data_IF_386976081786
#
_entry.id   IF_386976081786
#
_cell.length_a   1.000
_cell.length_b   1.000
_cell.length_c   1.000
_cell.angle_alpha   90.00
_cell.angle_beta   90.00
_cell.angle_gamma   90.00
#
_symmetry.space_group_name_H-M   'P 1'
#
loop_
_entity.id
_entity.type
_entity.pdbx_description
1 polymer ?
#
# COMPACT_ATOMS: atom_id res chain seq x y z
N UNK A 1 -10.40 33.77 46.70
CA UNK A 1 -10.96 34.65 45.42
C UNK A 1 -10.89 34.01 43.96
N UNK A 2 -11.06 32.72 43.73
CA UNK A 2 -10.63 32.43 42.09
C UNK A 2 -11.47 32.60 41.32
N UNK A 3 -11.61 33.89 40.48
CA UNK A 3 -12.32 33.52 39.14
C UNK A 3 -12.27 32.36 38.51
N UNK A 4 -13.49 31.81 38.60
CA UNK A 4 -13.21 30.66 37.33
C UNK A 4 -13.53 31.61 35.38
N UNK A 5 -12.83 31.25 34.65
CA UNK A 5 -13.10 31.50 33.01
C UNK A 5 -13.46 30.63 33.07
N UNK A 6 -14.96 30.86 32.65
CA UNK A 6 -15.71 29.77 31.83
C UNK A 6 -15.35 29.60 30.54
N UNK A 7 -14.47 28.74 29.96
CA UNK A 7 -14.54 28.80 28.54
C UNK A 7 -16.31 28.29 27.91
N UNK A 8 -16.61 29.17 27.14
CA UNK A 8 -17.59 28.84 26.25
C UNK A 8 -17.75 27.94 24.83
N UNK A 9 -17.59 26.78 24.96
CA UNK A 9 -17.40 25.79 23.95
C UNK A 9 -18.65 25.76 23.17
N UNK A 10 -17.80 27.28 22.53
CA UNK A 10 -18.44 27.56 20.91
C UNK A 10 -18.75 26.34 19.89
N UNK A 11 -19.42 25.41 20.26
CA UNK A 11 -19.53 24.29 19.03
C UNK A 11 -19.94 25.22 17.30
N UNK A 12 -18.87 24.50 16.31
CA UNK A 12 -19.08 25.01 14.68
C UNK A 12 -20.45 24.75 14.32
N UNK A 13 -21.12 25.41 14.17
CA UNK A 13 -22.88 25.15 14.04
C UNK A 13 -22.61 25.51 12.50
N UNK A 14 -22.66 23.72 11.62
CA UNK A 14 -22.10 23.48 10.75
C UNK A 14 -23.97 23.39 9.93
N UNK A 15 -24.76 23.87 9.21
CA UNK A 15 -26.07 23.97 8.52
C UNK A 15 -25.65 23.70 7.02
N UNK A 16 -26.43 22.36 7.35
CA UNK A 16 -26.79 21.35 6.17
C UNK A 16 -27.75 21.47 5.08
N UNK A 17 -28.09 21.52 3.90
CA UNK A 17 -28.87 22.12 2.98
C UNK A 17 -28.71 21.30 1.96
N UNK A 18 -30.36 20.74 1.38
CA UNK A 18 -30.19 19.46 0.14
C UNK A 18 -30.42 21.06 -0.71
N UNK A 19 -29.56 20.78 -1.76
CA UNK A 19 -29.61 21.49 -3.26
C UNK A 19 -30.81 21.27 -4.27
N UNK A 20 -31.90 21.29 -4.12
CA UNK A 20 -32.60 21.35 -5.39
C UNK A 20 -32.32 21.32 -6.28
N UNK A 21 -31.80 22.42 -6.76
CA UNK A 21 -30.63 22.84 -8.09
C UNK A 21 -29.13 21.51 -8.45
N UNK A 22 -29.07 20.79 -7.81
CA UNK A 22 -27.68 19.97 -7.85
C UNK A 22 -28.72 18.29 -8.31
N UNK A 23 -28.29 17.35 -8.72
CA UNK A 23 -29.02 15.73 -8.31
C UNK A 23 -28.97 15.18 -7.25
N UNK A 24 -29.37 15.00 -6.58
CA UNK A 24 -30.26 14.78 -5.10
C UNK A 24 -29.12 13.90 -4.07
N UNK A 25 -27.83 12.93 -4.91
CA UNK A 25 -26.47 13.32 -4.18
C UNK A 25 -25.71 14.32 -3.59
N UNK A 26 -26.01 15.45 -3.64
CA UNK A 26 -25.47 16.92 -3.83
C UNK A 26 -25.50 17.29 -2.07
N UNK A 27 -24.98 17.64 -1.57
CA UNK A 27 -25.00 18.80 -0.57
C UNK A 27 -24.10 19.95 0.16
N UNK A 28 -25.35 21.15 0.28
CA UNK A 28 -23.83 21.95 0.26
C UNK A 28 -23.83 22.38 2.19
N UNK A 29 -23.05 22.56 2.25
CA UNK A 29 -22.64 22.81 3.78
C UNK A 29 -21.96 24.48 3.76
N UNK A 30 -22.77 25.22 5.09
CA UNK A 30 -22.37 26.36 4.76
C UNK A 30 -21.40 26.42 6.16
N UNK A 31 -20.24 26.80 6.64
CA UNK A 31 -19.69 27.13 7.46
C UNK A 31 -18.73 29.20 7.66
N UNK A 32 -19.79 29.69 9.04
CA UNK A 32 -19.09 30.29 9.43
C UNK A 32 -17.55 30.41 10.23
N UNK A 33 -16.54 31.09 9.43
CA UNK A 33 -15.20 31.70 10.19
C UNK A 33 -15.82 31.66 11.25
N UNK A 34 -14.94 31.48 12.59
CA UNK A 34 -15.07 32.13 13.85
C UNK A 34 -13.65 32.98 13.99
N UNK A 35 -12.81 32.58 13.46
CA UNK A 35 -11.37 33.40 13.40
C UNK A 35 -10.64 33.81 12.57
N UNK A 36 -9.18 34.38 12.41
CA UNK A 36 -8.67 35.27 11.73
C UNK A 36 -9.22 36.16 10.92
N UNK A 37 -8.19 36.45 9.19
CA UNK A 37 -8.61 37.93 9.79
C UNK A 37 -10.17 38.24 8.50
N UNK A 38 -11.27 37.19 8.94
CA UNK A 38 -12.03 37.51 8.35
C UNK A 38 -13.29 36.54 8.76
N UNK A 39 -13.38 36.56 10.26
CA UNK A 39 -14.44 36.35 11.09
C UNK A 39 -15.28 36.75 10.78
N UNK A 40 -16.47 35.74 10.56
CA UNK A 40 -17.88 35.99 10.42
C UNK A 40 -17.95 35.57 8.83
N UNK A 41 -17.45 35.33 7.62
CA UNK A 41 -17.80 34.76 6.51
C UNK A 41 -18.05 33.93 6.52
N UNK A 42 -18.80 33.22 5.57
CA UNK A 42 -19.63 31.97 5.26
C UNK A 42 -18.69 31.40 4.04
N UNK A 43 -18.28 29.86 4.46
CA UNK A 43 -17.23 29.45 3.24
C UNK A 43 -18.83 28.50 3.23
N UNK A 44 -18.74 28.29 1.43
CA UNK A 44 -19.17 26.86 1.29
C UNK A 44 -19.13 26.06 0.60
N UNK A 45 -19.08 24.90 0.94
CA UNK A 45 -19.20 24.02 0.43
C UNK A 45 -20.14 22.95 -0.35
N UNK A 46 -19.98 22.29 -1.55
CA UNK A 46 -20.60 21.32 -1.78
C UNK A 46 -20.21 20.26 -1.92
N UNK A 47 -20.57 18.92 -1.60
CA UNK A 47 -19.75 17.46 -1.46
C UNK A 47 -21.09 16.59 -2.42
N UNK A 48 -20.96 15.92 -3.26
CA UNK A 48 -21.38 14.73 -3.43
C UNK A 48 -21.21 13.32 -2.72
N UNK A 49 -22.10 13.13 -2.14
CA UNK A 49 -22.23 11.97 -1.00
C UNK A 49 -22.92 10.55 -2.35
N UNK A 50 -21.60 10.47 -3.01
CA UNK A 50 -21.94 8.81 -3.44
C UNK A 50 -21.17 8.72 -4.90
N UNK A 51 -20.09 9.21 -4.82
CA UNK A 51 -19.40 9.56 -6.41
C UNK A 51 -18.13 9.10 -6.09
N UNK A 52 -17.45 7.91 -6.14
CA UNK A 52 -16.03 7.36 -6.65
C UNK A 52 -15.30 8.36 -7.84
N UNK A 53 -14.35 8.52 -7.55
CA UNK A 53 -13.48 9.37 -8.09
C UNK A 53 -13.18 8.65 -9.81
N UNK A 54 -14.23 9.00 -10.07
CA UNK A 54 -14.39 8.69 -11.64
C UNK A 54 -13.79 9.81 -12.43
N UNK A 55 -12.60 9.91 -13.18
CA UNK A 55 -11.91 10.82 -14.01
C UNK A 55 -12.81 10.67 -14.89
N UNK A 56 -13.67 10.22 -15.47
CA UNK A 56 -14.44 10.20 -16.58
C UNK A 56 -16.10 11.10 -16.96
N UNK A 57 -15.61 11.62 -15.59
CA UNK A 57 -16.96 12.80 -15.90
C UNK A 57 -16.22 13.77 -16.52
N UNK A 58 -15.10 13.91 -16.88
CA UNK A 58 -14.51 15.16 -17.67
C UNK A 58 -14.51 14.91 -19.00
N UNK A 59 -15.37 15.45 -20.25
CA UNK A 59 -15.32 15.33 -21.75
C UNK A 59 -13.28 15.06 -22.29
N UNK A 60 -13.39 14.95 -22.91
CA UNK A 60 -11.80 14.75 -23.30
C UNK A 60 -11.43 16.84 -23.38
N UNK A 61 -10.76 17.23 -22.69
CA UNK A 61 -10.69 18.58 -23.00
C UNK A 61 -9.57 19.17 -24.74
N UNK A 62 -9.41 19.60 -25.73
CA UNK A 62 -9.20 20.04 -26.82
C UNK A 62 -7.79 20.20 -25.96
N UNK A 63 -6.33 19.73 -26.45
CA UNK A 63 -5.66 20.68 -26.17
C UNK A 63 -4.86 21.47 -27.21
N UNK A 64 -6.23 22.83 -27.19
CA UNK A 64 -5.70 23.69 -27.70
C UNK A 64 -5.62 24.73 -27.22
N UNK A 65 -4.00 25.62 -27.47
CA UNK A 65 -3.83 26.81 -26.51
C UNK A 65 -4.86 27.74 -26.43
N UNK A 66 -5.89 27.40 -26.46
CA UNK A 66 -6.94 29.18 -26.06
C UNK A 66 -7.44 28.74 -24.44
N UNK A 67 -7.61 29.29 -23.72
CA UNK A 67 -7.83 29.31 -21.93
C UNK A 67 -9.25 29.20 -22.01
N UNK A 68 -9.85 29.72 -22.82
CA UNK A 68 -11.63 29.84 -22.47
C UNK A 68 -11.95 28.66 -23.19
N UNK A 69 -12.07 27.80 -21.88
CA UNK A 69 -13.31 26.37 -22.09
C UNK A 69 -14.53 26.51 -22.80
N UNK A 70 -13.98 26.19 -24.56
CA UNK A 70 -15.45 26.18 -25.22
C UNK A 70 -16.31 24.61 -24.84
N UNK A 71 -17.43 24.42 -24.75
CA UNK A 71 -18.43 23.15 -24.53
C UNK A 71 -18.10 22.40 -25.68
N UNK A 72 -17.65 21.02 -25.84
CA UNK A 72 -17.90 20.30 -26.92
C UNK A 72 -18.93 19.51 -26.52
N UNK A 73 -19.49 19.45 -27.65
CA UNK A 73 -20.65 18.58 -27.97
C UNK A 73 -20.57 17.64 -28.91
N UNK A 74 -20.68 16.12 -27.58
CA UNK A 74 -20.50 15.36 -28.19
C UNK A 74 -22.15 14.89 -28.81
N UNK A 75 -21.67 14.41 -30.21
CA UNK A 75 -22.69 13.48 -30.79
C UNK A 75 -22.98 12.62 -31.13
N UNK A 76 -23.70 11.24 -30.59
CA UNK A 76 -23.95 10.22 -30.55
C UNK A 76 -24.92 9.33 -31.95
N UNK A 77 -24.81 9.49 -32.96
CA UNK A 77 -25.33 9.04 -34.34
C UNK A 77 -25.98 7.51 -33.78
N UNK A 78 -26.27 6.92 -32.99
CA UNK A 78 -27.05 5.60 -32.80
C UNK A 78 -27.51 5.57 -30.98
N UNK A 79 -28.91 5.08 -30.84
CA UNK A 79 -29.63 5.32 -29.96
C UNK A 79 -29.52 3.83 -29.22
N UNK A 80 -28.28 3.05 -29.50
CA UNK A 80 -28.02 1.84 -28.79
C UNK A 80 -28.48 1.79 -26.97
N UNK A 81 -29.04 1.12 -26.73
CA UNK A 81 -28.81 1.48 -25.03
C UNK A 81 -27.93 0.27 -25.11
N UNK A 82 -26.21 1.43 -24.76
CA UNK A 82 -25.00 0.96 -24.33
C UNK A 82 -25.29 0.99 -23.10
N UNK A 83 -25.73 -0.52 -22.50
CA UNK A 83 -25.69 -1.08 -21.27
C UNK A 83 -24.35 -0.35 -20.85
N UNK A 84 -24.25 0.41 -19.75
CA UNK A 84 -23.29 1.68 -18.95
C UNK A 84 -22.88 0.37 -17.94
N UNK A 85 -22.67 -0.94 -18.36
CA UNK A 85 -21.91 -1.95 -17.45
C UNK A 85 -20.49 -1.87 -17.31
N UNK A 86 -20.20 -0.55 -16.46
CA UNK A 86 -19.02 -0.55 -16.13
C UNK A 86 -19.39 0.02 -14.64
N UNK A 87 -19.73 -1.42 -14.32
CA UNK A 87 -19.71 -1.47 -12.96
C UNK A 87 -18.62 -2.33 -12.04
N UNK A 88 -17.37 -1.52 -12.66
CA UNK A 88 -16.09 -2.00 -11.94
C UNK A 88 -16.54 -1.94 -10.43
N UNK A 89 -16.36 -2.95 -9.81
CA UNK A 89 -16.29 -3.07 -8.39
C UNK A 89 -15.79 -1.90 -7.70
N UNK A 90 -15.71 -2.07 -6.42
CA UNK A 90 -14.46 -1.21 -5.61
C UNK A 90 -13.26 -1.81 -6.45
N UNK A 91 -12.73 -0.26 -6.98
CA UNK A 91 -11.09 -1.01 -7.78
C UNK A 91 -10.28 -0.18 -6.50
N UNK A 92 -10.19 -1.37 -6.10
CA UNK A 92 -8.50 -1.43 -5.24
C UNK A 92 -7.75 -0.72 -6.26
N UNK A 93 -6.70 0.34 -5.22
CA UNK A 93 -5.84 0.70 -5.52
C UNK A 93 -4.51 0.33 -6.55
N UNK A 94 -3.92 0.28 -7.36
CA UNK A 94 -2.94 -0.31 -8.17
C UNK A 94 -1.74 -0.77 -6.83
N UNK A 95 -1.25 -1.70 -6.89
CA UNK A 95 -0.45 -2.35 -5.46
C UNK A 95 0.92 -2.07 -6.80
N UNK A 96 2.28 -1.42 -6.50
CA UNK A 96 3.46 -2.09 -7.29
C UNK A 96 3.81 -3.03 -6.87
N UNK A 97 3.75 -4.11 -7.43
CA UNK A 97 4.43 -5.59 -7.02
C UNK A 97 5.83 -5.70 -6.83
N UNK A 98 6.46 -5.46 -7.33
CA UNK A 98 7.96 -4.84 -7.42
C UNK A 98 8.91 -4.10 -7.06
N UNK A 99 7.54 -3.30 -6.26
CA UNK A 99 8.70 -2.28 -5.03
C UNK A 99 10.31 -2.18 -4.34
N UNK A 100 9.81 -3.69 -4.04
CA UNK A 100 11.28 -3.73 -2.59
C UNK A 100 12.46 -3.48 -3.68
N UNK A 101 12.38 -3.55 -5.14
CA UNK A 101 13.54 -3.95 -5.88
C UNK A 101 13.99 -2.40 -5.79
N UNK A 102 13.39 -1.24 -5.50
CA UNK A 102 13.66 0.13 -5.65
C UNK A 102 15.05 0.43 -4.18
N UNK A 103 15.11 -0.71 -3.48
CA UNK A 103 15.65 -0.73 -2.07
C UNK A 103 17.18 -1.41 -2.38
N UNK A 104 17.21 -2.25 -3.90
CA UNK A 104 18.50 -2.77 -4.34
C UNK A 104 19.67 -1.72 -3.97
N UNK A 105 20.84 -2.04 -3.68
CA UNK A 105 21.92 -1.52 -3.64
C UNK A 105 21.99 -0.61 -2.04
N UNK A 106 20.58 -0.50 -1.79
CA UNK A 106 20.60 -0.20 0.12
C UNK A 106 21.27 -1.02 1.13
N UNK A 107 22.45 -1.01 1.71
CA UNK A 107 23.16 -1.73 2.87
C UNK A 107 23.04 -0.86 4.22
N UNK A 108 22.42 -1.63 5.37
CA UNK A 108 22.94 -1.68 6.87
C UNK A 108 24.26 -1.19 7.04
N UNK A 109 25.01 0.05 7.57
CA UNK A 109 26.31 0.30 7.44
C UNK A 109 26.75 0.40 9.61
N UNK A 110 27.72 0.38 9.69
CA UNK A 110 28.08 0.40 11.11
C UNK A 110 28.19 2.16 11.84
N UNK A 111 28.41 2.42 12.91
CA UNK A 111 29.08 3.70 13.10
C UNK A 111 29.51 4.63 12.43
N UNK A 112 30.33 4.11 12.06
CA UNK A 112 31.78 4.27 11.46
C UNK A 112 31.43 4.30 9.91
N UNK A 113 30.35 4.01 8.90
CA UNK A 113 29.81 3.91 7.77
C UNK A 113 30.51 3.26 6.67
N UNK A 114 30.91 1.59 7.35
CA UNK A 114 31.13 0.85 7.20
C UNK A 114 30.14 -0.41 6.45
N UNK A 115 29.73 -0.52 5.42
CA UNK A 115 28.98 -1.29 4.58
C UNK A 115 28.84 -2.78 5.35
N UNK A 116 27.57 -3.00 6.18
CA UNK A 116 27.67 -4.85 6.47
C UNK A 116 27.72 -5.33 5.42
N UNK A 117 28.01 -6.81 5.38
CA UNK A 117 28.40 -8.04 4.80
C UNK A 117 26.50 -8.17 4.37
N UNK A 118 26.02 -8.71 3.38
CA UNK A 118 25.02 -9.12 2.66
C UNK A 118 24.38 -10.37 3.58
N UNK A 119 23.44 -10.70 3.95
CA UNK A 119 23.52 -12.26 4.77
C UNK A 119 23.20 -13.32 3.00
N UNK A 120 23.90 -13.81 3.47
CA UNK A 120 23.74 -15.20 2.56
C UNK A 120 22.49 -16.11 2.81
N UNK A 121 21.71 -16.13 1.55
CA UNK A 121 20.33 -16.85 1.61
C UNK A 121 20.30 -18.39 1.74
N UNK A 122 19.89 -18.98 2.59
CA UNK A 122 19.61 -20.66 2.46
C UNK A 122 19.10 -20.54 0.88
N UNK A 123 19.47 -22.02 0.42
CA UNK A 123 19.12 -22.33 -1.27
C UNK A 123 17.56 -22.95 -1.39
N UNK A 124 17.37 -23.04 -0.45
CA UNK A 124 15.73 -23.42 -0.27
C UNK A 124 14.80 -22.07 -0.18
N UNK A 125 15.67 -20.85 -0.52
CA UNK A 125 14.82 -20.07 -0.66
C UNK A 125 14.71 -19.39 -1.90
N UNK A 126 13.76 -19.46 -3.17
CA UNK A 126 13.67 -19.55 -4.42
C UNK A 126 13.49 -18.01 -4.54
N UNK A 127 13.95 -17.62 -5.92
CA UNK A 127 13.12 -15.90 -5.87
C UNK A 127 11.99 -16.32 -7.24
N UNK A 128 11.10 -15.21 -7.27
CA UNK A 128 10.15 -15.57 -8.00
C UNK A 128 9.70 -13.99 -8.45
N UNK A 129 9.58 -14.14 -9.74
CA UNK A 129 9.84 -12.81 -10.78
C UNK A 129 10.96 -12.49 -11.47
N UNK A 130 10.63 -11.40 -12.14
CA UNK A 130 11.71 -11.06 -13.31
C UNK A 130 12.82 -10.20 -12.57
N UNK A 131 14.07 -10.41 -12.38
CA UNK A 131 15.42 -10.11 -12.42
C UNK A 131 15.38 -9.88 -10.44
N UNK A 132 14.48 -10.69 -9.92
CA UNK A 132 14.74 -11.00 -8.72
C UNK A 132 16.00 -11.86 -7.61
N UNK A 133 16.71 -11.02 -7.43
CA UNK A 133 17.89 -11.62 -6.61
C UNK A 133 17.70 -11.84 -5.18
N UNK A 134 18.42 -12.52 -4.05
CA UNK A 134 18.39 -12.42 -2.94
C UNK A 134 18.73 -11.57 -2.16
N UNK A 135 19.29 -10.08 -2.54
CA UNK A 135 18.67 -8.88 -1.72
C UNK A 135 17.13 -8.90 -1.51
N UNK A 136 16.62 -9.04 -3.37
CA UNK A 136 15.02 -8.23 -3.60
C UNK A 136 14.15 -9.30 -2.26
N UNK A 137 14.49 -10.51 -2.22
CA UNK A 137 13.69 -11.90 -1.77
C UNK A 137 14.33 -11.05 0.19
N UNK A 138 15.39 -10.79 0.69
CA UNK A 138 15.67 -10.19 1.93
C UNK A 138 14.39 -8.97 2.28
N UNK A 139 14.14 -8.16 1.08
CA UNK A 139 13.75 -7.35 1.39
C UNK A 139 12.22 -6.98 1.21
N UNK A 140 11.82 -8.68 0.46
CA UNK A 140 10.48 -8.43 0.53
C UNK A 140 10.21 -9.65 1.61
N UNK A 141 10.93 -10.37 2.13
CA UNK A 141 10.56 -10.84 3.29
C UNK A 141 10.57 -10.07 4.41
N UNK A 142 11.33 -9.31 4.60
CA UNK A 142 11.33 -8.35 5.94
C UNK A 142 10.05 -7.80 5.80
N UNK A 143 10.01 -6.94 4.87
CA UNK A 143 8.66 -6.18 4.70
C UNK A 143 7.36 -7.06 4.84
N UNK A 144 6.83 -8.24 4.45
CA UNK A 144 6.02 -8.71 4.39
C UNK A 144 5.99 -9.40 6.14
N UNK A 145 7.56 -9.38 7.15
CA UNK A 145 7.27 -10.04 8.27
C UNK A 145 6.67 -8.84 9.25
N UNK A 146 7.48 -7.16 8.35
CA UNK A 146 7.18 -6.18 9.24
C UNK A 146 5.70 -5.61 9.18
N UNK A 147 5.25 -5.46 8.09
CA UNK A 147 3.92 -4.52 7.56
C UNK A 147 2.61 -5.35 7.58
N UNK A 148 2.62 -7.10 7.66
CA UNK A 148 1.77 -7.69 7.14
C UNK A 148 1.05 -8.89 8.90
N UNK A 149 0.20 -9.03 9.22
CA UNK A 149 0.04 -9.69 10.18
C UNK A 149 -0.59 -11.07 9.52
N UNK A 150 -0.67 -11.12 8.44
CA UNK A 150 -0.94 -12.21 8.00
C UNK A 150 -0.03 -13.02 7.77
N UNK A 151 -0.37 -14.68 7.75
CA UNK A 151 0.84 -16.12 7.27
C UNK A 151 1.65 -15.86 6.52
N UNK A 152 3.12 -15.46 6.66
CA UNK A 152 3.91 -15.39 5.56
C UNK A 152 4.38 -16.74 4.87
N UNK A 153 3.93 -17.36 3.61
CA UNK A 153 4.01 -18.24 3.34
C UNK A 153 5.19 -18.52 1.94
N UNK A 154 4.90 -17.53 1.59
CA UNK A 154 5.41 -16.85 0.11
C UNK A 154 4.30 -17.35 -1.06
N UNK A 155 4.51 -17.06 -2.59
CA UNK A 155 4.02 -17.75 -3.86
C UNK A 155 3.79 -18.77 -3.99
N UNK A 156 2.61 -19.65 -3.70
CA UNK A 156 1.97 -20.50 -3.79
C UNK A 156 1.42 -20.96 -5.55
N UNK A 157 2.10 -20.25 -6.11
CA UNK A 157 1.76 -20.33 -7.85
C UNK A 157 2.63 -21.06 -8.38
N UNK A 158 2.39 -22.03 -9.09
CA UNK A 158 3.61 -22.57 -10.04
C UNK A 158 4.61 -21.70 -10.47
N UNK A 159 6.31 -21.84 -10.61
CA UNK A 159 7.39 -21.35 -10.93
C UNK A 159 6.96 -20.61 -12.20
N UNK A 160 6.31 -21.78 -13.19
CA UNK A 160 6.28 -21.53 -14.83
C UNK A 160 5.09 -20.24 -15.04
N UNK A 161 4.03 -20.42 -14.03
CA UNK A 161 2.75 -19.07 -14.33
C UNK A 161 3.32 -18.09 -13.67
N UNK A 162 4.24 -18.16 -12.60
CA UNK A 162 5.00 -16.65 -11.89
C UNK A 162 5.66 -16.01 -13.05
N UNK A 163 6.27 -16.56 -13.45
CA UNK A 163 7.54 -16.21 -14.91
C UNK A 163 6.89 -15.55 -16.21
N UNK A 164 6.28 -16.32 -16.42
CA UNK A 164 4.73 -16.02 -17.57
C UNK A 164 4.42 -14.59 -17.69
N UNK A 165 3.63 -14.44 -16.54
CA UNK A 165 2.56 -13.78 -16.27
C UNK A 165 2.53 -12.92 -14.67
N UNK A 166 3.70 -12.41 -14.10
CA UNK A 166 4.06 -11.81 -12.90
C UNK A 166 2.78 -10.81 -12.43
N UNK A 167 2.39 -10.14 -13.81
CA UNK A 167 1.01 -9.12 -13.27
C UNK A 167 -0.33 -9.82 -12.72
N UNK A 168 -0.46 -11.06 -13.07
CA UNK A 168 -1.36 -11.73 -12.94
C UNK A 168 -1.60 -12.70 -11.53
N UNK A 169 -0.68 -13.49 -11.51
CA UNK A 169 0.14 -14.29 -11.12
C UNK A 169 0.40 -14.55 -9.58
N UNK A 170 1.27 -13.18 -9.19
CA UNK A 170 2.11 -13.01 -7.99
C UNK A 170 0.69 -12.36 -6.59
N UNK A 171 0.71 -12.82 -5.67
CA UNK A 171 0.27 -12.08 -4.36
C UNK A 171 0.88 -11.15 -4.33
N UNK A 172 0.46 -10.12 -4.07
CA UNK A 172 0.89 -9.18 -3.80
C UNK A 172 1.16 -8.96 -1.65
N UNK A 173 0.86 -9.93 -1.75
CA UNK A 173 0.46 -9.93 0.54
C UNK A 173 1.44 -11.05 0.69
N UNK A 174 2.12 -11.72 -0.25
CA UNK A 174 2.85 -12.53 -0.23
C UNK A 174 4.27 -12.21 -1.26
N UNK A 175 5.14 -12.29 0.13
CA UNK A 175 6.84 -12.39 -0.31
C UNK A 175 7.00 -12.87 -2.11
N UNK A 176 8.50 -12.12 -2.35
CA UNK A 176 9.16 -12.69 -3.66
C UNK A 176 9.38 -13.84 -3.45
N UNK A 177 9.53 -14.78 -2.85
CA UNK A 177 9.83 -16.08 -3.02
C UNK A 177 9.06 -16.87 -2.90
N UNK A 178 9.50 -18.26 -3.57
CA UNK A 178 8.71 -19.30 -3.98
C UNK A 178 8.33 -20.03 -2.76
N UNK A 179 7.11 -20.34 -2.62
CA UNK A 179 6.18 -20.89 -1.15
C UNK A 179 7.37 -22.20 -0.75
N UNK A 180 7.89 -22.33 0.78
CA UNK A 180 8.60 -22.71 1.46
C UNK A 180 7.91 -23.81 1.82
N UNK A 181 8.20 -25.19 1.64
CA UNK A 181 8.31 -26.55 2.25
C UNK A 181 9.04 -26.91 3.56
N UNK A 182 8.49 -27.34 4.54
CA UNK A 182 9.65 -27.51 5.57
C UNK A 182 9.35 -29.64 5.06
N UNK A 183 10.32 -30.13 5.13
CA UNK A 183 10.38 -31.78 5.37
C UNK A 183 11.22 -31.55 5.89
N UNK A 184 10.93 -33.72 6.46
CA UNK A 184 11.18 -33.79 7.88
C UNK A 184 12.90 -34.21 8.20
N UNK A 185 13.59 -34.19 6.77
CA UNK A 185 14.94 -33.98 6.49
C UNK A 185 15.50 -32.83 6.73
N UNK A 186 14.60 -31.87 6.59
CA UNK A 186 15.37 -30.40 7.14
C UNK A 186 15.35 -29.84 8.59
N UNK A 187 14.16 -30.67 8.83
CA UNK A 187 14.04 -30.66 10.46
C UNK A 187 15.14 -31.19 11.21
N UNK A 188 15.31 -32.57 10.62
CA UNK A 188 16.10 -33.74 10.91
C UNK A 188 17.46 -32.81 11.05
N UNK A 189 18.40 -32.06 10.14
CA UNK A 189 19.35 -31.66 9.67
C UNK A 189 19.70 -30.14 10.35
N UNK A 190 18.48 -29.67 10.68
CA UNK A 190 18.48 -28.76 11.54
C UNK A 190 18.34 -29.21 13.37
N UNK A 191 18.41 -30.11 13.92
CA UNK A 191 18.23 -30.79 14.98
C UNK A 191 19.69 -31.29 14.82
N UNK A 192 20.21 -31.51 14.51
CA UNK A 192 21.84 -32.12 14.55
C UNK A 192 23.01 -30.78 14.47
N UNK A 193 22.34 -29.59 13.70
CA UNK A 193 23.32 -28.44 13.99
C UNK A 193 23.23 -27.99 15.06
N UNK A 194 21.61 -28.02 16.09
CA UNK A 194 21.47 -27.33 17.31
C UNK A 194 22.08 -27.84 18.14
N UNK A 195 22.76 -29.49 17.87
CA UNK A 195 22.81 -30.75 18.75
C UNK A 195 24.49 -30.23 18.92
N UNK A 196 25.09 -30.23 17.64
CA UNK A 196 26.41 -30.23 17.55
C UNK A 196 27.29 -28.86 18.14
N UNK A 197 25.94 -27.43 18.14
CA UNK A 197 26.56 -26.57 18.57
C UNK A 197 26.18 -26.04 19.82
N UNK A 198 25.29 -27.10 20.75
CA UNK A 198 25.47 -26.99 22.03
C UNK A 198 26.21 -27.60 22.56
N UNK A 199 26.67 -28.77 21.95
CA UNK A 199 28.07 -29.79 22.24
C UNK A 199 29.28 -28.71 22.32
N UNK A 200 29.58 -28.03 21.73
CA UNK A 200 30.79 -27.08 21.40
C UNK A 200 30.91 -25.95 22.16
N UNK A 201 29.74 -25.50 22.62
CA UNK A 201 29.36 -24.29 23.41
C UNK A 201 29.39 -25.25 24.89
N UNK A 202 28.96 -26.56 25.92
CA UNK A 202 29.21 -26.93 26.47
C UNK A 202 31.13 -27.23 26.63
N UNK A 203 31.27 -27.86 25.56
CA UNK A 203 33.05 -27.81 26.09
C UNK A 203 33.63 -26.68 25.83
N UNK A 204 33.22 -25.45 25.60
CA UNK A 204 34.03 -23.96 25.53
C UNK A 204 34.05 -23.25 26.46
N UNK A 205 32.60 -23.66 27.35
CA UNK A 205 32.24 -23.75 29.01
C UNK A 205 33.24 -24.47 29.58
N UNK A 206 33.10 -25.52 29.71
CA UNK A 206 34.15 -27.17 30.52
C UNK A 206 35.39 -26.28 30.42
N UNK A 207 36.26 -25.64 29.17
CA UNK A 207 37.70 -25.00 29.14
C UNK A 207 37.39 -24.16 29.80
N UNK A 208 36.87 -23.22 29.99
CA UNK A 208 36.92 -22.17 30.61
C UNK A 208 36.90 -22.04 32.43
N UNK A 209 36.13 -22.99 32.80
CA UNK A 209 36.56 -22.92 34.04
C UNK A 209 37.13 -24.11 34.60
N UNK A 210 38.05 -24.80 33.99
CA UNK A 210 39.48 -25.59 34.29
C UNK A 210 40.62 -24.53 34.16
#
# INVERSE_FOLDING_TARGET
MSTKITSADLSVERKRFECSALPKSWQRDDVVRKSGISPGRVDVYYYSRGVRSDASLVPPIRQTASIFKQPVTVYKTQEGKVKTDFKHGPQEKPKQLFWEKRLEGLRACDTYGHELHAMELPKGLKAVGPHVNDETILQSVATALHVSNQPVTGQTGSKSALEKNPGVFINPDQPLVQAVSVADEDIKRQEERVSSARKKLQEAIRNYLE
#
